data_IF_128141353808
#
_entry.id   IF_128141353808
#
_cell.length_a   1.000
_cell.length_b   1.000
_cell.length_c   1.000
_cell.angle_alpha   90.00
_cell.angle_beta   90.00
_cell.angle_gamma   90.00
#
_symmetry.space_group_name_H-M   'P 1'
#
loop_
_entity.id
_entity.type
_entity.pdbx_description
1 polymer ?
#
# COMPACT_ATOMS: atom_id res chain seq x y z
N UNK A 1 25.31 -63.36 23.35
CA UNK A 1 24.72 -62.02 22.88
C UNK A 1 25.57 -61.19 22.39
N UNK A 2 25.86 -60.38 21.27
CA UNK A 2 26.78 -59.49 20.83
C UNK A 2 25.67 -58.35 21.19
N UNK A 3 26.37 -57.53 21.92
CA UNK A 3 26.00 -55.58 22.03
C UNK A 3 26.12 -54.93 20.71
N UNK A 4 25.51 -54.42 20.36
CA UNK A 4 25.42 -53.67 19.16
C UNK A 4 25.65 -52.28 20.06
N UNK A 5 27.05 -51.56 20.50
CA UNK A 5 27.30 -50.30 20.49
C UNK A 5 26.66 -49.46 19.48
N UNK A 6 25.44 -48.29 19.87
CA UNK A 6 25.42 -47.56 19.08
C UNK A 6 26.13 -46.20 19.06
N UNK A 7 27.23 -45.98 18.59
CA UNK A 7 27.90 -44.50 18.86
C UNK A 7 26.99 -43.19 18.42
N UNK A 8 26.17 -42.91 19.42
CA UNK A 8 25.60 -41.25 18.60
C UNK A 8 26.96 -39.88 18.59
N UNK A 9 26.83 -39.98 17.28
CA UNK A 9 28.05 -38.71 17.56
C UNK A 9 27.63 -37.97 17.56
N UNK A 10 27.63 -36.83 18.51
CA UNK A 10 27.07 -35.18 18.34
C UNK A 10 27.74 -34.57 17.73
N UNK A 11 27.40 -33.84 16.68
CA UNK A 11 28.16 -32.96 15.55
C UNK A 11 27.90 -31.81 16.41
N UNK A 12 28.39 -31.35 17.54
CA UNK A 12 28.39 -29.76 17.77
C UNK A 12 28.59 -28.66 16.46
N UNK A 13 27.68 -28.61 15.64
CA UNK A 13 27.80 -26.83 15.17
C UNK A 13 28.23 -26.39 15.73
N UNK A 14 29.74 -25.25 15.81
CA UNK A 14 29.42 -24.19 15.90
C UNK A 14 28.87 -23.05 15.22
N UNK A 15 27.72 -22.49 15.52
CA UNK A 15 27.06 -21.35 14.79
C UNK A 15 27.85 -20.23 15.24
N UNK A 16 28.36 -19.74 14.30
CA UNK A 16 29.02 -18.54 14.17
C UNK A 16 27.88 -17.39 13.81
N UNK A 17 27.42 -16.65 14.54
CA UNK A 17 26.15 -15.66 14.78
C UNK A 17 25.72 -15.09 13.28
N UNK A 18 25.72 -15.77 12.13
CA UNK A 18 25.21 -14.59 10.94
C UNK A 18 23.57 -15.28 10.21
N UNK A 19 22.72 -15.77 12.18
CA UNK A 19 21.47 -15.83 11.76
C UNK A 19 21.30 -17.03 10.53
N UNK A 20 21.89 -17.43 9.94
CA UNK A 20 21.76 -18.98 9.01
C UNK A 20 20.98 -20.04 9.73
N UNK A 21 20.38 -20.27 10.63
CA UNK A 21 20.24 -21.07 10.87
C UNK A 21 19.82 -22.88 10.27
N UNK A 22 19.90 -23.55 9.79
CA UNK A 22 20.19 -24.69 8.63
C UNK A 22 18.99 -25.14 9.28
N UNK A 23 17.64 -24.73 8.98
CA UNK A 23 16.85 -25.38 8.99
C UNK A 23 16.28 -26.01 7.69
N UNK A 24 16.17 -27.34 7.44
CA UNK A 24 16.28 -28.10 6.44
C UNK A 24 14.35 -27.79 5.97
N UNK A 25 14.47 -26.62 5.74
CA UNK A 25 12.46 -26.86 4.95
C UNK A 25 12.48 -28.17 3.68
N UNK A 26 11.62 -28.66 4.13
CA UNK A 26 10.73 -29.65 3.13
C UNK A 26 9.89 -29.15 2.39
N UNK A 27 9.29 -27.81 2.16
CA UNK A 27 8.71 -27.40 1.26
C UNK A 27 9.23 -26.65 0.29
N UNK A 28 9.13 -27.43 -0.69
CA UNK A 28 9.98 -27.17 -2.08
C UNK A 28 8.99 -26.36 -2.98
N UNK A 29 8.21 -26.06 -2.33
CA UNK A 29 7.06 -24.99 -3.38
C UNK A 29 6.65 -23.54 -2.47
N UNK A 30 7.65 -22.69 -1.99
CA UNK A 30 7.81 -21.46 -1.88
C UNK A 30 7.81 -20.74 -3.25
N UNK A 31 6.90 -20.45 -3.90
CA UNK A 31 6.86 -19.69 -5.01
C UNK A 31 7.64 -18.59 -4.66
N UNK A 32 8.79 -18.78 -5.19
CA UNK A 32 9.66 -17.51 -5.06
C UNK A 32 9.64 -16.01 -6.22
N UNK A 33 8.59 -16.35 -6.77
CA UNK A 33 7.97 -15.06 -7.23
C UNK A 33 7.03 -14.51 -6.96
N UNK A 34 7.54 -13.60 -5.87
CA UNK A 34 6.37 -12.76 -5.40
C UNK A 34 5.87 -11.03 -5.92
N UNK A 35 6.76 -10.99 -7.12
CA UNK A 35 7.10 -9.86 -7.21
C UNK A 35 5.43 -9.46 -7.60
N UNK A 36 4.66 -8.52 -7.23
CA UNK A 36 3.24 -7.85 -7.75
C UNK A 36 3.81 -7.33 -9.15
N UNK A 37 2.84 -8.01 -10.21
CA UNK A 37 3.15 -7.79 -11.70
C UNK A 37 1.40 -7.71 -12.08
N UNK A 38 1.78 -6.06 -12.97
CA UNK A 38 0.50 -5.92 -14.04
C UNK A 38 1.37 -4.94 -15.39
N UNK A 39 0.52 -5.87 -16.72
CA UNK A 39 0.84 -5.12 -17.23
C UNK A 39 0.76 -3.89 -18.09
N UNK A 40 2.08 -3.00 -18.60
CA UNK A 40 1.45 -1.36 -19.01
C UNK A 40 0.44 -1.56 -19.60
N UNK A 41 -0.16 -0.06 -19.81
CA UNK A 41 -1.38 -0.11 -20.28
C UNK A 41 -0.58 0.39 -21.97
N UNK A 42 -1.42 1.01 -22.77
CA UNK A 42 -1.06 1.51 -24.31
C UNK A 42 -0.25 3.08 -23.82
N UNK A 43 -0.55 3.75 -23.10
CA UNK A 43 -0.23 5.07 -23.06
C UNK A 43 0.37 4.82 -21.43
N UNK A 44 0.54 4.39 -20.45
CA UNK A 44 0.84 4.34 -19.26
C UNK A 44 1.88 2.96 -18.67
N UNK A 45 2.84 3.52 -17.86
CA UNK A 45 3.53 2.34 -17.16
C UNK A 45 2.78 2.52 -16.53
N UNK A 46 2.64 0.87 -15.68
CA UNK A 46 1.93 0.92 -14.55
C UNK A 46 2.95 0.54 -13.85
N UNK A 47 2.95 1.49 -12.40
CA UNK A 47 3.81 1.47 -11.05
C UNK A 47 3.63 0.72 -10.45
N UNK A 48 4.15 -0.37 -9.55
CA UNK A 48 3.66 -0.40 -8.48
C UNK A 48 3.86 0.36 -6.69
N UNK A 49 3.16 0.10 -6.70
CA UNK A 49 3.73 1.28 -4.96
C UNK A 49 3.10 1.24 -3.95
N UNK A 50 3.15 1.52 -2.64
CA UNK A 50 3.17 1.88 -1.29
C UNK A 50 3.61 2.93 -0.74
N UNK A 51 2.47 3.77 -0.46
CA UNK A 51 2.47 5.11 -0.22
C UNK A 51 2.58 5.66 1.45
N UNK A 52 2.46 4.48 2.43
CA UNK A 52 2.13 4.19 3.85
C UNK A 52 3.08 3.22 4.22
N UNK A 53 4.26 3.53 4.83
CA UNK A 53 4.88 2.79 5.25
C UNK A 53 5.37 3.12 6.79
N UNK A 54 5.81 2.49 8.10
CA UNK A 54 6.53 2.58 9.11
C UNK A 54 7.91 2.05 9.57
N UNK A 55 8.42 2.05 10.78
CA UNK A 55 9.82 1.48 10.93
C UNK A 55 9.98 2.01 12.17
N UNK A 56 11.19 1.63 12.77
CA UNK A 56 11.71 1.65 14.50
C UNK A 56 11.52 3.27 14.70
N UNK A 57 11.91 3.98 13.16
CA UNK A 57 11.47 5.53 13.99
C UNK A 57 10.78 5.98 13.98
N UNK A 58 9.36 5.63 14.22
CA UNK A 58 8.42 5.74 14.28
C UNK A 58 7.97 4.82 15.57
N UNK A 59 6.63 3.94 15.42
CA UNK A 59 5.77 3.04 15.32
C UNK A 59 5.75 1.91 15.41
N UNK A 60 6.59 1.65 14.22
CA UNK A 60 7.35 0.19 13.48
C UNK A 60 7.68 -0.64 13.96
N UNK A 61 7.92 -1.90 13.90
CA UNK A 61 8.88 -3.14 14.67
C UNK A 61 9.85 -3.37 13.67
N UNK A 62 10.73 -2.57 12.44
CA UNK A 62 11.45 -3.00 11.54
C UNK A 62 12.36 -1.51 11.11
N UNK A 63 13.64 -1.96 11.35
CA UNK A 63 14.44 -1.32 10.14
C UNK A 63 14.02 -0.54 8.60
N UNK A 64 14.47 0.83 8.12
CA UNK A 64 13.89 1.19 6.79
C UNK A 64 14.69 0.48 6.18
N UNK A 65 15.47 -0.34 6.09
CA UNK A 65 15.90 -1.02 5.18
C UNK A 65 15.74 -2.37 4.98
N UNK A 66 14.70 -2.75 5.94
CA UNK A 66 13.88 -4.13 5.71
C UNK A 66 12.98 -3.35 5.11
N UNK A 67 11.97 -2.66 5.09
CA UNK A 67 10.98 -2.25 4.84
C UNK A 67 11.42 -2.04 2.73
N UNK A 68 12.70 -1.63 2.65
CA UNK A 68 13.18 -1.65 1.00
C UNK A 68 13.44 -2.84 0.75
N UNK A 69 13.97 -3.88 1.69
CA UNK A 69 14.05 -5.17 1.18
C UNK A 69 12.50 -5.95 0.76
N UNK A 70 11.90 -5.79 1.88
CA UNK A 70 10.69 -5.70 1.29
C UNK A 70 9.77 -5.29 -0.20
N UNK A 71 9.99 -4.41 -0.29
CA UNK A 71 9.21 -3.84 -1.07
C UNK A 71 9.63 -4.43 -2.54
N UNK A 72 11.18 -4.47 -2.82
CA UNK A 72 12.19 -5.18 -4.00
C UNK A 72 11.63 -6.36 -4.14
N UNK A 73 11.86 -7.26 -2.81
CA UNK A 73 11.24 -8.74 -3.19
C UNK A 73 9.46 -8.76 -3.38
N UNK A 74 8.74 -7.80 -3.16
CA UNK A 74 7.24 -7.96 -3.08
C UNK A 74 7.15 -7.19 -4.59
N UNK A 75 8.47 -6.49 -5.76
CA UNK A 75 8.27 -6.30 -6.69
C UNK A 75 8.21 -4.58 -7.47
N UNK A 76 7.45 -3.66 -5.96
CA UNK A 76 7.05 -2.57 -5.90
C UNK A 76 8.04 -1.70 -6.93
N UNK A 77 7.59 -0.88 -7.29
CA UNK A 77 8.40 0.02 -7.97
C UNK A 77 8.52 1.78 -6.92
N UNK A 78 7.97 1.74 -6.56
CA UNK A 78 7.46 2.54 -5.52
C UNK A 78 7.65 2.64 -3.77
N UNK A 79 8.46 3.03 -2.60
CA UNK A 79 8.26 2.99 -1.56
C UNK A 79 8.44 4.48 -0.84
N UNK A 80 7.14 4.39 -0.16
CA UNK A 80 6.76 6.11 0.84
C UNK A 80 7.78 5.67 2.17
N UNK A 81 8.49 6.77 2.55
CA UNK A 81 8.49 6.52 4.00
C UNK A 81 7.64 7.23 4.69
N UNK A 82 7.19 6.92 5.55
CA UNK A 82 6.14 7.90 6.42
C UNK A 82 5.97 8.27 7.65
N UNK A 83 6.69 7.73 8.44
CA UNK A 83 7.13 8.11 10.18
C UNK A 83 6.32 8.78 10.78
N UNK A 84 5.38 8.37 11.91
CA UNK A 84 4.60 9.85 12.62
C UNK A 84 6.07 10.79 12.97
N UNK A 85 4.93 11.68 12.73
CA UNK A 85 5.99 13.13 13.26
C UNK A 85 5.77 13.39 14.71
N UNK A 86 5.01 13.04 14.99
CA UNK A 86 4.31 13.54 16.66
C UNK A 86 4.64 12.48 17.90
N UNK A 87 4.07 11.09 17.27
CA UNK A 87 3.90 10.03 18.33
C UNK A 87 5.40 8.89 17.62
N UNK A 88 6.07 9.16 18.50
CA UNK A 88 7.45 8.59 19.09
C UNK A 88 8.05 7.19 20.22
N UNK A 89 7.17 6.39 19.76
CA UNK A 89 7.30 5.13 21.46
C UNK A 89 8.12 4.79 21.56
N UNK A 90 9.23 4.81 20.94
CA UNK A 90 10.85 4.39 20.71
C UNK A 90 11.58 5.38 21.13
N UNK A 91 11.44 6.44 21.02
CA UNK A 91 12.15 8.05 21.54
C UNK A 91 12.90 8.06 22.73
N UNK A 92 12.75 6.87 24.35
CA UNK A 92 13.54 6.64 24.85
C UNK A 92 15.06 6.25 23.93
N UNK A 93 15.28 4.79 23.49
CA UNK A 93 15.85 4.46 22.91
C UNK A 93 16.38 5.00 21.95
N UNK A 94 15.63 5.68 20.80
CA UNK A 94 15.61 6.06 19.27
C UNK A 94 15.24 7.00 19.31
N UNK A 95 15.93 8.52 19.99
CA UNK A 95 15.43 9.81 19.89
C UNK A 95 14.71 10.53 18.60
N UNK A 96 15.34 9.95 17.77
CA UNK A 96 14.71 10.67 16.16
C UNK A 96 14.54 12.12 15.94
N UNK A 97 15.59 12.64 16.31
CA UNK A 97 15.55 14.69 16.35
C UNK A 97 15.49 14.59 15.05
N UNK A 98 16.27 14.18 13.91
CA UNK A 98 16.24 14.24 12.55
C UNK A 98 14.49 13.00 11.79
N UNK A 99 13.57 14.04 11.86
CA UNK A 99 13.00 13.37 11.01
C UNK A 99 13.12 12.61 9.38
N UNK A 100 14.11 13.31 8.63
CA UNK A 100 14.38 12.67 7.41
C UNK A 100 15.76 11.27 7.77
N UNK A 101 15.78 10.89 9.06
CA UNK A 101 17.17 9.81 9.16
C UNK A 101 16.33 8.55 8.85
N UNK A 102 15.31 8.09 8.88
CA UNK A 102 14.35 6.79 8.41
C UNK A 102 13.97 7.36 6.99
N UNK A 103 14.05 7.64 5.95
CA UNK A 103 14.32 8.02 4.91
C UNK A 103 16.05 8.03 4.13
N UNK A 104 16.70 8.29 4.63
CA UNK A 104 18.39 8.43 4.38
C UNK A 104 18.71 6.68 4.79
N UNK A 105 17.76 6.50 5.79
CA UNK A 105 18.80 4.71 5.84
C UNK A 105 17.83 3.72 4.70
N UNK A 106 16.90 4.68 4.84
CA UNK A 106 16.37 3.73 3.36
C UNK A 106 16.81 3.79 1.95
N UNK A 107 17.18 5.37 2.01
CA UNK A 107 18.33 5.23 0.55
C UNK A 107 19.49 4.55 0.65
N UNK A 108 20.21 4.88 1.96
CA UNK A 108 21.30 4.23 1.74
C UNK A 108 21.38 2.61 1.40
N UNK A 109 20.04 2.31 1.98
CA UNK A 109 20.02 0.85 1.68
C UNK A 109 19.54 0.21 0.05
N UNK A 110 19.21 1.34 -0.35
CA UNK A 110 18.66 1.46 -2.08
C UNK A 110 20.02 1.83 -2.84
N UNK A 111 20.57 1.86 -2.20
CA UNK A 111 21.95 2.96 -3.33
C UNK A 111 22.55 1.66 -4.12
N UNK A 112 22.09 0.50 -4.18
CA UNK A 112 22.97 -0.27 -5.21
C UNK A 112 21.09 -1.25 -6.82
N UNK A 113 20.21 -0.53 -6.48
CA UNK A 113 18.75 -0.34 -7.10
C UNK A 113 18.33 0.43 -7.31
N UNK A 114 18.37 0.41 -8.86
CA UNK A 114 17.68 1.24 -9.81
C UNK A 114 16.08 1.26 -10.03
N UNK A 115 15.60 0.17 -9.46
CA UNK A 115 14.07 -0.78 -9.75
C UNK A 115 13.35 -0.17 -9.02
N UNK A 116 13.57 0.01 -8.20
CA UNK A 116 12.49 0.68 -6.54
C UNK A 116 13.22 2.51 -6.60
N UNK A 117 12.19 3.52 -6.39
CA UNK A 117 11.75 4.39 -5.94
C UNK A 117 11.58 5.09 -4.55
N UNK A 118 12.72 4.93 -3.63
CA UNK A 118 12.25 5.60 -2.25
C UNK A 118 11.66 7.34 -1.94
N UNK A 119 11.09 7.33 -1.53
CA UNK A 119 10.52 8.61 -1.61
C UNK A 119 10.48 9.21 0.19
N UNK A 120 10.88 10.25 -0.10
CA UNK A 120 10.68 10.90 1.38
C UNK A 120 9.07 11.08 1.69
N UNK A 121 8.59 11.07 2.84
CA UNK A 121 7.46 11.33 3.46
C UNK A 121 7.47 11.54 4.72
N UNK A 122 6.17 11.66 4.96
CA UNK A 122 5.56 11.63 7.00
C UNK A 122 4.36 11.64 7.38
N UNK A 123 3.63 11.14 7.98
CA UNK A 123 2.50 10.94 8.65
C UNK A 123 2.60 12.11 9.86
N UNK A 124 1.60 13.21 9.30
CA UNK A 124 1.12 13.98 10.37
C UNK A 124 -0.07 13.69 11.23
N UNK A 125 0.60 13.55 12.50
CA UNK A 125 -0.55 12.24 13.49
C UNK A 125 -1.12 13.56 14.65
N UNK A 126 -2.27 13.82 13.91
CA UNK A 126 -3.43 14.64 14.82
C UNK A 126 -4.60 13.76 15.70
N UNK A 127 -5.25 14.16 16.59
CA UNK A 127 -6.70 14.19 17.16
C UNK A 127 -7.55 14.55 15.84
N UNK A 128 -8.73 14.16 15.86
CA UNK A 128 -10.16 15.00 15.14
C UNK A 128 -9.91 16.32 15.70
N UNK A 129 -10.63 16.96 15.17
CA UNK A 129 -10.88 16.73 13.55
C UNK A 129 -9.93 16.72 12.23
N UNK A 130 -8.49 16.97 12.59
CA UNK A 130 -7.88 16.68 11.29
C UNK A 130 -7.31 15.02 11.24
N UNK A 131 -7.43 14.58 12.06
CA UNK A 131 -6.72 13.14 11.83
C UNK A 131 -5.42 12.58 11.78
N UNK A 132 -5.23 11.80 10.57
CA UNK A 132 -3.58 11.49 10.13
C UNK A 132 -3.81 11.52 8.86
N UNK A 133 -2.31 12.19 8.37
CA UNK A 133 -2.64 12.92 6.75
C UNK A 133 -1.32 12.25 6.58
N UNK A 134 -0.97 12.03 5.57
CA UNK A 134 0.69 11.70 5.06
C UNK A 134 0.62 13.00 4.13
N UNK A 135 2.10 13.25 3.91
CA UNK A 135 2.66 14.00 2.62
C UNK A 135 4.35 13.11 2.61
N UNK A 136 4.12 13.42 1.20
CA UNK A 136 4.92 12.68 0.50
C UNK A 136 5.65 13.41 -0.69
N UNK A 137 6.63 13.12 -1.62
CA UNK A 137 7.47 13.89 -2.29
C UNK A 137 8.38 15.14 -1.52
N UNK A 138 7.99 15.39 -0.37
CA UNK A 138 8.54 16.40 0.79
C UNK A 138 10.01 16.38 0.42
N UNK A 139 10.88 17.38 1.00
CA UNK A 139 12.45 17.28 0.85
C UNK A 139 12.54 17.58 2.59
N UNK A 140 12.35 17.87 3.09
CA UNK A 140 12.69 18.10 4.83
C UNK A 140 10.95 17.64 5.62
N UNK A 141 11.21 16.60 5.87
CA UNK A 141 9.95 16.44 7.49
C UNK A 141 9.96 17.19 8.24
N UNK A 142 11.54 17.47 8.37
CA UNK A 142 11.46 18.19 10.20
C UNK A 142 10.80 19.76 9.51
N UNK A 143 10.41 20.41 8.64
CA UNK A 143 9.48 21.58 8.96
C UNK A 143 8.21 21.24 8.84
N UNK A 144 7.63 19.86 8.82
CA UNK A 144 6.18 19.57 8.91
C UNK A 144 5.94 19.52 10.53
N UNK A 145 7.09 19.18 11.46
CA UNK A 145 6.79 19.47 12.75
C UNK A 145 6.91 20.73 14.17
N UNK A 146 6.87 20.72 15.18
CA UNK A 146 7.72 21.92 16.07
C UNK A 146 7.44 20.92 17.73
N UNK A 147 9.27 20.85 18.17
CA UNK A 147 9.02 20.40 19.32
C UNK A 147 9.37 21.30 20.36
N UNK A 148 9.58 22.41 20.20
CA UNK A 148 10.12 23.71 21.11
C UNK A 148 9.42 23.51 22.34
N UNK A 149 9.96 23.30 23.24
CA UNK A 149 9.88 23.64 24.83
C UNK A 149 9.06 24.48 25.09
N UNK A 150 8.79 25.93 24.69
CA UNK A 150 7.51 27.00 25.21
C UNK A 150 6.53 26.66 25.19
N UNK A 151 5.85 25.29 24.31
CA UNK A 151 5.02 24.80 23.72
C UNK A 151 4.33 23.91 25.19
N UNK A 152 5.31 23.38 26.31
CA UNK A 152 5.03 22.81 27.29
C UNK A 152 3.49 23.30 28.38
N UNK A 153 3.42 24.33 28.57
CA UNK A 153 2.35 25.04 29.18
C UNK A 153 1.12 24.09 28.24
N UNK A 154 1.05 25.05 27.02
CA UNK A 154 -0.07 24.67 25.52
C UNK A 154 -0.54 22.63 26.40
N UNK A 155 0.79 22.13 25.50
CA UNK A 155 0.84 20.61 25.99
C UNK A 155 0.23 19.93 27.21
N UNK A 156 0.63 20.83 28.32
CA UNK A 156 -0.35 20.19 29.70
C UNK A 156 -1.84 20.78 29.37
N UNK A 157 -2.35 21.95 28.77
CA UNK A 157 -3.81 21.90 29.10
C UNK A 157 -4.56 20.89 28.21
N UNK A 158 -3.44 20.67 26.68
CA UNK A 158 -4.15 19.84 26.04
C UNK A 158 -4.50 18.35 26.62
N UNK A 159 -3.72 17.64 27.39
CA UNK A 159 -3.75 16.62 28.27
C UNK A 159 -4.93 16.99 29.54
N UNK A 160 -4.93 17.96 29.93
CA UNK A 160 -6.07 18.07 30.86
C UNK A 160 -7.36 17.85 30.11
N UNK A 161 -8.00 18.55 28.72
CA UNK A 161 -8.70 18.91 27.80
C UNK A 161 -9.00 17.16 27.33
N UNK A 162 -7.89 16.43 27.02
CA UNK A 162 -8.43 14.96 26.35
C UNK A 162 -7.91 13.95 27.36
N UNK A 163 -8.33 14.06 28.72
CA UNK A 163 -7.73 13.03 29.55
C UNK A 163 -7.98 11.07 28.83
N UNK A 164 -8.48 11.33 27.85
CA UNK A 164 -8.34 9.69 27.11
C UNK A 164 -7.87 9.78 25.98
N UNK A 165 -6.98 10.70 25.83
CA UNK A 165 -5.20 10.81 25.10
C UNK A 165 -4.36 10.15 25.96
N UNK A 166 -4.53 10.55 26.91
CA UNK A 166 -3.96 9.86 27.85
C UNK A 166 -3.79 9.24 28.76
N UNK A 167 -4.82 8.34 28.74
CA UNK A 167 -5.10 6.87 29.14
C UNK A 167 -4.79 6.02 28.40
N UNK A 168 -4.24 6.28 26.78
CA UNK A 168 -3.85 5.65 25.84
C UNK A 168 -2.34 5.15 25.85
N UNK A 169 -1.43 5.88 26.39
CA UNK A 169 -0.52 6.04 26.02
C UNK A 169 0.25 5.83 27.96
N UNK A 170 0.38 4.71 28.78
CA UNK A 170 1.31 4.89 29.79
C UNK A 170 2.25 5.67 29.88
N UNK A 171 3.14 5.17 29.17
CA UNK A 171 4.63 6.49 29.35
C UNK A 171 4.48 7.32 29.33
N UNK A 172 4.54 8.16 30.30
CA UNK A 172 4.60 9.48 30.63
C UNK A 172 5.41 10.29 29.71
N UNK A 173 7.14 9.77 29.23
CA UNK A 173 7.85 10.41 28.02
C UNK A 173 7.16 10.20 26.88
N UNK A 174 6.53 9.52 26.14
CA UNK A 174 5.75 9.42 24.97
C UNK A 174 4.72 10.36 25.07
N UNK A 175 4.01 10.56 26.00
CA UNK A 175 2.64 11.24 26.00
C UNK A 175 2.65 12.47 26.04
N UNK A 176 4.07 13.09 26.92
CA UNK A 176 3.82 14.24 27.49
C UNK A 176 4.54 14.67 25.77
N UNK A 177 5.73 14.11 25.11
CA UNK A 177 6.56 14.54 23.77
C UNK A 177 5.34 14.29 22.82
N UNK A 178 4.14 13.48 22.59
CA UNK A 178 2.91 13.64 21.50
C UNK A 178 2.23 14.56 21.94
N UNK A 179 1.64 14.85 22.92
CA UNK A 179 1.14 16.22 23.54
C UNK A 179 1.99 17.48 22.94
N UNK A 180 3.21 17.59 23.26
CA UNK A 180 4.50 18.97 23.22
C UNK A 180 3.83 19.31 21.66
N UNK A 181 4.23 17.93 20.53
CA UNK A 181 4.33 18.22 18.80
C UNK A 181 3.19 18.63 18.36
N UNK A 182 1.67 17.91 19.15
CA UNK A 182 0.31 18.27 18.75
C UNK A 182 -0.34 19.56 19.11
N UNK A 183 0.26 20.38 20.04
CA UNK A 183 -0.40 21.40 20.32
C UNK A 183 0.21 22.46 19.10
N UNK A 184 1.26 22.17 18.06
CA UNK A 184 1.79 22.68 17.09
C UNK A 184 0.39 22.85 16.06
N UNK A 185 -0.18 24.17 15.54
CA UNK A 185 -1.18 24.05 14.68
C UNK A 185 -0.87 23.08 13.36
N UNK A 186 -2.04 22.47 13.11
CA UNK A 186 -1.82 21.19 12.14
C UNK A 186 -1.86 21.72 10.84
N UNK A 187 -2.21 23.06 10.70
CA UNK A 187 -2.36 23.81 9.10
C UNK A 187 -0.98 24.03 8.85
N UNK A 188 0.15 24.33 9.80
CA UNK A 188 1.24 25.16 9.53
C UNK A 188 2.08 23.70 8.96
N UNK A 189 2.13 22.36 9.62
CA UNK A 189 2.27 21.40 9.01
C UNK A 189 2.10 21.00 7.62
N UNK A 190 1.08 20.93 7.45
CA UNK A 190 0.11 20.99 6.31
C UNK A 190 0.69 21.83 5.13
N UNK A 191 0.79 23.39 5.26
CA UNK A 191 1.50 24.24 4.53
C UNK A 191 2.96 24.19 4.61
N UNK A 192 3.38 23.60 5.36
CA UNK A 192 4.89 23.49 5.38
C UNK A 192 5.23 22.16 4.12
N UNK A 193 4.09 21.12 4.30
CA UNK A 193 4.35 20.28 3.74
C UNK A 193 3.69 20.46 1.77
N UNK A 194 3.06 21.36 1.65
CA UNK A 194 2.55 21.90 0.31
C UNK A 194 3.72 22.88 -0.37
N UNK A 195 4.35 23.99 0.60
CA UNK A 195 5.53 24.54 0.50
C UNK A 195 6.76 23.69 -0.32
N UNK A 196 6.56 22.65 -0.39
CA UNK A 196 7.56 21.74 -0.41
C UNK A 196 7.10 21.19 -1.81
N UNK A 197 5.93 21.67 -2.62
CA UNK A 197 5.02 21.08 -3.32
C UNK A 197 4.67 19.39 -3.44
N UNK A 198 4.96 19.21 -1.79
CA UNK A 198 4.37 17.63 -1.54
C UNK A 198 3.16 17.23 -2.12
N UNK A 199 2.84 15.86 -2.29
CA UNK A 199 1.45 15.34 -2.21
C UNK A 199 0.40 14.85 -1.15
N UNK A 200 -0.18 15.35 -0.70
CA UNK A 200 -0.45 15.12 0.90
C UNK A 200 -2.25 14.39 0.25
N UNK A 201 -1.94 13.09 1.13
CA UNK A 201 -3.55 12.41 1.24
C UNK A 201 -3.89 11.95 2.91
N UNK A 202 -5.44 12.23 2.97
CA UNK A 202 -5.82 11.79 4.19
C UNK A 202 -5.44 10.13 4.19
N UNK A 203 -5.31 10.13 5.99
CA UNK A 203 -5.25 8.28 5.98
C UNK A 203 -6.40 7.45 6.53
N UNK A 204 -6.59 6.35 6.80
CA UNK A 204 -7.56 5.74 7.23
C UNK A 204 -8.63 6.57 7.81
N UNK A 205 -9.56 7.32 7.21
CA UNK A 205 -10.25 8.19 7.52
C UNK A 205 -11.42 7.04 8.57
N UNK A 206 -11.43 5.87 8.51
CA UNK A 206 -12.47 5.41 9.18
C UNK A 206 -12.61 5.14 10.56
N UNK A 207 -10.89 5.03 10.56
CA UNK A 207 -10.19 4.45 11.90
C UNK A 207 -11.07 4.63 12.87
N UNK A 208 -11.33 4.21 14.37
CA UNK A 208 -12.22 4.61 15.32
C UNK A 208 -12.12 5.29 16.11
N UNK A 209 -10.79 5.90 16.29
CA UNK A 209 -9.89 6.94 16.92
C UNK A 209 -10.18 8.11 16.33
N UNK A 210 -10.29 8.04 14.88
CA UNK A 210 -10.61 9.69 14.16
C UNK A 210 -11.95 9.74 13.67
N UNK A 211 -12.91 7.98 13.72
CA UNK A 211 -13.90 8.37 13.66
C UNK A 211 -14.80 7.39 14.36
N UNK A 212 -15.58 7.45 15.87
CA UNK A 212 -16.03 6.33 16.79
C UNK A 212 -17.12 5.61 15.83
N UNK A 213 -17.37 6.08 14.59
CA UNK A 213 -18.76 5.40 14.06
C UNK A 213 -17.80 4.37 12.52
N UNK A 214 -16.55 4.17 12.93
CA UNK A 214 -16.03 3.31 12.40
C UNK A 214 -16.87 3.90 10.41
N UNK A 215 -16.73 5.12 10.46
CA UNK A 215 -17.20 5.34 9.00
C UNK A 215 -16.04 7.03 8.74
N UNK A 216 -16.23 7.07 7.47
CA UNK A 216 -15.13 8.51 7.15
C UNK A 216 -16.14 9.84 6.50
N UNK A 217 -15.99 10.76 7.06
CA UNK A 217 -16.59 12.32 7.23
C UNK A 217 -16.02 13.09 7.49
N UNK A 218 -16.27 13.98 6.13
CA UNK A 218 -16.01 15.19 5.70
C UNK A 218 -15.72 15.92 6.84
N UNK A 219 -14.44 16.64 7.34
CA UNK A 219 -14.43 17.55 8.49
C UNK A 219 -14.71 18.76 7.58
N UNK A 220 -14.84 20.11 8.55
CA UNK A 220 -14.61 21.28 7.91
C UNK A 220 -13.51 21.45 7.76
N UNK A 221 -12.34 21.02 8.32
CA UNK A 221 -11.17 21.15 8.00
C UNK A 221 -10.79 20.80 6.65
N UNK A 222 -10.96 19.28 6.71
CA UNK A 222 -10.61 18.78 5.23
C UNK A 222 -11.43 19.84 4.29
N UNK A 223 -13.12 19.84 4.28
CA UNK A 223 -13.00 20.68 3.22
C UNK A 223 -12.44 22.30 2.93
N UNK A 224 -12.20 22.48 3.81
CA UNK A 224 -10.82 23.86 3.84
C UNK A 224 -9.98 23.65 3.23
N UNK A 225 -9.17 22.21 3.57
CA UNK A 225 -7.51 21.87 2.93
C UNK A 225 -7.96 21.51 1.59
N UNK A 226 -8.96 20.74 0.98
CA UNK A 226 -10.11 20.87 -0.35
C UNK A 226 -9.66 22.14 -1.61
N UNK A 227 -10.61 22.57 -0.61
CA UNK A 227 -10.78 24.13 -1.71
C UNK A 227 -9.37 25.05 -1.81
N UNK A 228 -8.27 25.29 -0.33
CA UNK A 228 -7.31 25.57 -0.55
C UNK A 228 -6.46 25.18 -1.85
N UNK A 229 -6.39 23.54 -2.49
CA UNK A 229 -5.95 22.49 -3.03
C UNK A 229 -4.53 22.18 -2.00
N UNK A 230 -4.61 22.00 -0.90
CA UNK A 230 -4.10 21.04 0.41
C UNK A 230 -4.20 20.15 0.24
N UNK A 231 -5.33 19.42 0.20
CA UNK A 231 -5.14 17.66 0.46
C UNK A 231 -5.29 17.03 -1.37
N UNK A 232 -4.99 16.08 -1.50
CA UNK A 232 -5.16 15.81 -2.92
C UNK A 232 -5.46 14.19 -2.99
N UNK A 233 -5.36 13.43 -1.92
CA UNK A 233 -5.47 12.51 -2.25
C UNK A 233 -6.33 11.75 -0.72
N UNK A 234 -7.16 10.28 -0.63
CA UNK A 234 -7.30 10.01 0.30
C UNK A 234 -7.38 8.41 0.72
N UNK A 235 -6.79 7.92 1.11
CA UNK A 235 -7.37 6.97 1.22
C UNK A 235 -8.31 5.76 1.17
N UNK A 236 -8.95 4.93 0.66
CA UNK A 236 -9.44 4.06 0.74
C UNK A 236 -9.47 2.77 1.13
N UNK A 237 -8.21 2.22 0.98
CA UNK A 237 -8.07 1.07 1.15
C UNK A 237 -6.57 1.03 1.95
N UNK A 238 -6.61 0.64 3.55
CA UNK A 238 -5.16 0.85 4.58
C UNK A 238 -5.25 -0.38 5.07
N UNK A 239 -4.37 -1.09 5.32
CA UNK A 239 -3.75 -2.31 5.91
C UNK A 239 -5.13 -3.54 5.17
N UNK A 240 -5.56 -4.12 5.96
CA UNK A 240 -7.09 -5.06 5.83
C UNK A 240 -8.38 -4.03 5.43
N UNK A 241 -8.31 -3.11 5.68
CA UNK A 241 -9.43 -2.39 5.85
C UNK A 241 -9.60 -2.19 4.70
N UNK A 242 -11.24 -1.31 4.24
CA UNK A 242 -11.74 -0.48 3.16
C UNK A 242 -13.17 0.67 3.29
N UNK A 243 -13.11 1.59 2.85
CA UNK A 243 -13.79 2.25 2.96
C UNK A 243 -14.93 2.90 1.87
N UNK A 244 -15.92 2.17 1.66
CA UNK A 244 -17.09 2.91 0.52
C UNK A 244 -17.34 4.43 0.80
N UNK A 245 -17.50 5.22 1.76
CA UNK A 245 -17.28 6.60 2.05
C UNK A 245 -16.24 7.38 1.96
N UNK A 246 -14.85 6.86 1.90
CA UNK A 246 -13.36 7.51 1.55
C UNK A 246 -13.71 7.10 0.22
N UNK A 247 -13.73 6.51 -0.47
CA UNK A 247 -14.10 6.36 -2.06
C UNK A 247 -15.08 7.53 -2.43
N UNK A 248 -16.28 7.16 -1.85
CA UNK A 248 -17.41 8.43 -2.51
C UNK A 248 -16.87 9.93 -2.25
N UNK A 249 -16.30 9.93 -0.92
CA UNK A 249 -15.65 11.28 -0.50
C UNK A 249 -14.54 11.70 -1.90
N UNK A 250 -13.64 10.57 -2.24
CA UNK A 250 -12.66 10.86 -3.21
C UNK A 250 -13.18 11.33 -4.53
N UNK A 251 -14.48 10.41 -5.09
CA UNK A 251 -15.27 11.18 -5.90
C UNK A 251 -16.00 12.24 -6.29
N UNK A 252 -16.46 12.55 -4.98
CA UNK A 252 -17.29 13.94 -4.87
C UNK A 252 -16.46 14.87 -4.78
N UNK A 253 -15.10 14.97 -4.95
CA UNK A 253 -13.91 16.18 -4.33
C UNK A 253 -13.02 15.79 -5.26
N UNK A 254 -12.77 15.27 -6.12
CA UNK A 254 -11.69 15.03 -7.06
C UNK A 254 -10.55 14.67 -6.85
N UNK A 255 -10.30 13.83 -5.26
CA UNK A 255 -9.47 13.40 -4.48
C UNK A 255 -8.90 12.21 -5.91
N UNK A 256 -7.57 12.03 -5.30
CA UNK A 256 -6.67 10.55 -5.73
C UNK A 256 -7.07 9.88 -4.86
N UNK A 257 -7.22 8.52 -5.09
CA UNK A 257 -7.49 7.10 -4.44
C UNK A 257 -6.20 6.82 -4.20
N UNK A 258 -6.22 6.23 -3.21
CA UNK A 258 -4.62 5.60 -2.32
C UNK A 258 -5.05 4.32 -1.52
N UNK A 259 -4.33 3.42 -2.12
CA UNK A 259 -4.37 1.85 -0.98
C UNK A 259 -3.65 1.68 -0.65
N UNK A 260 -3.21 1.59 0.59
CA UNK A 260 -1.52 1.31 1.48
C UNK A 260 -1.69 0.08 2.46
N UNK A 261 -0.15 -0.36 2.95
CA UNK A 261 -0.33 -1.06 3.41
C UNK A 261 -0.58 -0.74 5.23
N UNK A 262 0.16 0.49 5.32
CA UNK A 262 0.77 1.19 6.83
C UNK A 262 1.22 -0.07 7.68
N UNK A 263 2.07 -0.78 7.08
CA UNK A 263 2.72 -1.52 7.68
C UNK A 263 3.73 -1.31 8.51
N UNK A 264 3.74 -1.93 9.94
CA UNK A 264 4.21 -1.83 11.34
C UNK A 264 5.23 -2.78 11.69
N UNK A 265 4.57 -4.44 11.20
CA UNK A 265 5.31 -5.40 11.30
C UNK A 265 6.18 -5.59 10.35
N UNK A 266 6.88 -6.96 10.44
CA UNK A 266 7.26 -7.60 8.75
C UNK A 266 6.11 -7.80 8.13
N UNK A 267 6.08 -7.35 7.17
CA UNK A 267 4.98 -7.63 6.26
C UNK A 267 4.43 -8.61 5.87
N UNK A 268 5.14 -10.24 5.90
CA UNK A 268 4.60 -11.59 5.79
C UNK A 268 4.13 -11.83 7.03
N UNK A 269 4.30 -10.94 8.04
CA UNK A 269 3.18 -11.43 9.61
C UNK A 269 1.70 -10.70 9.33
N UNK A 270 1.77 -9.68 8.24
CA UNK A 270 0.60 -8.83 7.86
C UNK A 270 -0.49 -9.50 7.29
N UNK A 271 0.72 -10.24 5.61
CA UNK A 271 0.06 -10.61 4.47
C UNK A 271 1.13 -11.81 4.37
N UNK A 272 -0.19 -13.19 4.28
CA UNK A 272 0.30 -14.01 4.25
C UNK A 272 0.40 -14.30 2.84
N UNK A 273 1.45 -14.35 2.21
CA UNK A 273 1.63 -14.10 0.48
C UNK A 273 1.58 -15.91 0.09
N UNK A 274 1.91 -16.93 1.00
CA UNK A 274 1.93 -18.48 0.32
C UNK A 274 0.35 -18.58 0.54
N UNK A 275 -0.40 -17.87 1.19
CA UNK A 275 -1.82 -18.35 1.14
C UNK A 275 -2.72 -16.99 -0.14
N UNK A 276 -2.07 -17.00 -0.85
CA UNK A 276 -2.51 -16.29 -2.13
C UNK A 276 -3.14 -14.44 -2.04
N UNK A 277 -2.51 -13.80 -0.28
CA UNK A 277 -3.16 -12.64 0.03
C UNK A 277 -1.69 -11.93 -0.48
N UNK A 278 -2.24 -10.52 -0.20
CA UNK A 278 -1.01 -9.23 -0.83
C UNK A 278 -1.20 -8.24 0.20
N UNK A 279 -0.05 -7.65 -0.07
CA UNK A 279 -0.69 -6.05 0.78
C UNK A 279 -1.10 -5.00 0.27
N UNK A 280 -2.32 -4.04 0.16
CA UNK A 280 -2.99 -3.12 -0.47
C UNK A 280 -1.66 -2.25 -1.26
N UNK A 281 -2.03 -1.92 -2.73
CA UNK A 281 -0.81 -0.89 -3.35
C UNK A 281 -1.89 -0.25 -4.30
N UNK A 282 -1.45 0.76 -4.45
CA UNK A 282 -1.59 1.86 -5.80
C UNK A 282 -0.55 1.43 -6.81
N UNK A 283 -1.79 1.49 -7.93
CA UNK A 283 -1.22 1.18 -9.24
C UNK A 283 -1.30 2.47 -9.77
N UNK A 284 -0.35 3.10 -10.13
CA UNK A 284 -0.15 4.65 -11.24
C UNK A 284 0.22 4.40 -11.64
N UNK A 285 -0.51 5.21 -12.74
CA UNK A 285 -0.55 5.04 -14.44
C UNK A 285 0.33 5.90 -14.88
N UNK A 286 1.59 5.79 -15.44
CA UNK A 286 2.85 7.25 -14.94
C UNK A 286 3.03 7.10 -16.35
N UNK A 287 3.71 8.60 -16.77
CA UNK A 287 4.03 8.33 -18.59
C UNK A 287 5.72 7.94 -18.31
N UNK A 288 6.49 7.74 -17.24
CA UNK A 288 7.60 7.83 -16.96
C UNK A 288 7.87 6.97 -15.45
N UNK A 289 9.11 6.71 -15.50
CA UNK A 289 9.58 6.25 -13.89
C UNK A 289 10.29 7.43 -13.14
N UNK A 290 10.35 8.30 -13.41
CA UNK A 290 11.25 9.40 -12.67
C UNK A 290 9.75 9.94 -11.78
N UNK A 291 10.55 10.33 -10.76
CA UNK A 291 9.76 10.90 -9.46
C UNK A 291 8.92 11.82 -10.01
N UNK A 292 9.33 12.77 -11.12
CA UNK A 292 8.43 14.04 -11.28
C UNK A 292 6.68 13.34 -12.22
N UNK A 293 7.48 11.93 -13.15
CA UNK A 293 6.28 11.79 -13.53
C UNK A 293 5.38 11.09 -12.52
N UNK A 294 5.85 9.97 -11.53
CA UNK A 294 5.56 9.42 -10.40
C UNK A 294 4.40 10.45 -9.98
N UNK A 295 5.50 11.21 -9.87
CA UNK A 295 4.32 12.83 -8.90
C UNK A 295 2.79 13.34 -9.79
N UNK A 296 3.85 13.14 -10.98
CA UNK A 296 2.16 14.21 -11.86
C UNK A 296 1.54 13.19 -11.74
N UNK A 297 1.32 11.86 -11.59
CA UNK A 297 0.56 11.02 -12.21
C UNK A 297 -0.59 10.82 -11.13
N UNK A 298 0.11 10.96 -9.59
CA UNK A 298 -0.36 10.60 -8.10
C UNK A 298 -1.35 12.39 -8.29
N UNK A 299 -1.03 13.41 -8.74
CA UNK A 299 -1.33 14.68 -8.79
C UNK A 299 -2.74 14.80 -9.94
N UNK A 300 -2.70 14.34 -10.40
CA UNK A 300 -3.81 13.87 -12.25
C UNK A 300 -4.81 12.70 -11.70
N UNK A 301 -4.60 12.00 -10.35
CA UNK A 301 -5.92 11.61 -10.18
C UNK A 301 -5.45 9.84 -11.35
N UNK A 302 -4.46 9.65 -11.61
CA UNK A 302 -4.33 8.14 -12.51
C UNK A 302 -3.47 7.16 -11.32
N UNK A 303 -4.95 6.41 -10.63
CA UNK A 303 -4.11 5.60 -9.72
C UNK A 303 -5.78 4.37 -9.87
N UNK A 304 -4.99 3.53 -9.45
CA UNK A 304 -6.06 2.00 -8.92
C UNK A 304 -5.31 1.69 -7.81
N UNK A 305 -6.43 1.29 -6.96
CA UNK A 305 -6.20 0.34 -5.90
C UNK A 305 -6.00 -1.16 -6.13
N UNK A 306 -5.40 -2.14 -5.72
CA UNK A 306 -5.54 -3.14 -5.53
C UNK A 306 -5.46 -3.43 -4.40
N UNK A 307 -6.74 -4.26 -3.83
CA UNK A 307 -6.98 -4.59 -2.55
C UNK A 307 -7.65 -5.73 -2.06
N UNK A 308 -7.37 -7.29 -2.21
CA UNK A 308 -8.07 -8.31 -1.58
C UNK A 308 -8.44 -8.83 -3.03
N UNK A 309 -7.23 -8.53 -3.66
CA UNK A 309 -8.20 -9.27 -5.62
C UNK A 309 -8.77 -7.79 -6.07
N UNK A 310 -9.33 -7.21 -5.56
CA UNK A 310 -10.57 -6.06 -5.97
C UNK A 310 -9.58 -4.79 -6.94
N UNK A 311 -9.60 -4.83 -8.02
CA UNK A 311 -9.26 -3.51 -8.70
C UNK A 311 -10.35 -2.67 -8.48
N UNK A 312 -9.86 -1.08 -7.92
CA UNK A 312 -10.90 -0.63 -7.17
C UNK A 312 -10.22 1.31 -8.19
N UNK A 313 -10.96 2.00 -8.68
CA UNK A 313 -10.85 3.03 -9.58
C UNK A 313 -11.63 3.78 -10.19
N UNK A 314 -11.74 4.89 -10.92
CA UNK A 314 -12.22 5.45 -11.96
C UNK A 314 -12.14 4.92 -13.26
N UNK A 315 -13.22 4.60 -14.06
CA UNK A 315 -13.61 3.96 -15.07
C UNK A 315 -12.47 4.11 -16.37
N UNK A 316 -11.97 5.34 -16.32
CA UNK A 316 -10.91 6.21 -17.61
C UNK A 316 -9.45 5.06 -16.76
N UNK A 317 -9.38 4.79 -15.30
CA UNK A 317 -8.26 4.21 -15.32
C UNK A 317 -8.14 3.02 -15.62
N UNK A 318 -9.29 2.38 -14.92
CA UNK A 318 -9.75 0.59 -14.73
C UNK A 318 -9.58 0.84 -16.57
N UNK A 319 -10.41 0.89 -17.30
CA UNK A 319 -10.44 0.45 -18.58
C UNK A 319 -8.98 0.02 -19.82
N UNK A 320 -8.09 1.28 -19.46
CA UNK A 320 -6.77 0.97 -19.90
C UNK A 320 -5.96 -0.57 -19.47
N UNK A 321 -6.26 -0.62 -17.96
CA UNK A 321 -5.27 -2.05 -17.55
C UNK A 321 -5.70 -3.33 -17.28
N UNK A 322 -7.67 -2.92 -17.78
CA UNK A 322 -8.13 -3.97 -17.93
C UNK A 322 -7.66 -4.70 -19.24
N UNK A 323 -7.66 -3.62 -20.71
CA UNK A 323 -7.83 -4.17 -21.84
C UNK A 323 -6.49 -4.62 -21.89
N UNK A 324 -5.13 -3.73 -20.97
CA UNK A 324 -4.25 -4.73 -21.32
C UNK A 324 -4.06 -6.35 -20.41
N UNK A 325 -4.69 -6.36 -19.40
CA UNK A 325 -4.29 -7.61 -18.65
C UNK A 325 -5.18 -8.45 -19.12
N UNK A 326 -6.35 -8.40 -19.92
CA UNK A 326 -6.84 -9.32 -20.83
C UNK A 326 -6.70 -9.38 -22.08
N UNK A 327 -6.54 -11.05 -22.85
CA UNK A 327 -6.28 -11.00 -24.05
C UNK A 327 -7.20 -11.83 -24.40
N UNK A 328 -8.26 -11.94 -25.85
CA UNK A 328 -9.53 -12.19 -25.84
C UNK A 328 -8.82 -12.98 -27.71
N UNK A 329 -8.99 -14.04 -27.94
CA UNK A 329 -8.10 -14.69 -29.47
C UNK A 329 -9.48 -15.80 -29.71
N UNK A 330 -10.23 -15.48 -31.16
CA UNK A 330 -11.12 -16.38 -31.12
C UNK A 330 -9.68 -17.83 -32.33
N UNK A 331 -10.01 -18.99 -31.63
CA UNK A 331 -9.46 -20.39 -32.34
C UNK A 331 -10.16 -21.22 -33.46
N UNK A 332 -11.11 -20.57 -33.62
CA UNK A 332 -11.89 -21.11 -34.53
C UNK A 332 -13.39 -22.10 -33.84
N UNK A 333 -13.73 -22.56 -34.47
CA UNK A 333 -15.10 -23.19 -34.54
C UNK A 333 -14.46 -25.21 -34.22
N UNK A 334 -14.96 -26.10 -33.33
CA UNK A 334 -14.63 -27.03 -33.15
C UNK A 334 -15.12 -28.05 -34.44
N UNK A 335 -14.61 -29.28 -34.77
CA UNK A 335 -15.23 -29.80 -36.17
C UNK A 335 -16.52 -29.84 -36.07
N UNK A 336 -16.73 -29.85 -37.02
CA UNK A 336 -18.41 -30.29 -37.36
C UNK A 336 -19.53 -29.56 -36.52
N UNK A 337 -18.89 -28.73 -35.37
CA UNK A 337 -19.98 -27.80 -34.75
C UNK A 337 -20.52 -26.34 -35.51
N UNK A 338 -21.00 -25.45 -34.57
CA UNK A 338 -21.13 -24.26 -34.28
C UNK A 338 -20.58 -23.93 -32.50
N UNK A 339 -19.74 -24.55 -32.31
CA UNK A 339 -19.03 -24.26 -31.19
C UNK A 339 -17.88 -23.60 -31.39
N UNK A 340 -17.84 -21.98 -30.46
CA UNK A 340 -16.51 -21.53 -30.82
C UNK A 340 -15.92 -21.48 -30.32
N UNK A 341 -14.36 -21.79 -29.85
CA UNK A 341 -12.88 -21.56 -28.89
C UNK A 341 -12.74 -20.01 -29.11
N UNK A 342 -13.03 -19.81 -27.80
CA UNK A 342 -12.28 -18.83 -27.34
C UNK A 342 -11.01 -18.89 -26.07
N UNK A 343 -9.71 -18.60 -26.65
CA UNK A 343 -8.77 -18.33 -25.64
C UNK A 343 -8.65 -17.00 -25.19
N UNK A 344 -9.02 -16.62 -23.22
CA UNK A 344 -8.54 -15.64 -22.74
C UNK A 344 -7.18 -16.01 -21.73
N UNK A 345 -6.81 -14.85 -22.26
CA UNK A 345 -5.56 -15.13 -21.44
C UNK A 345 -5.09 -13.30 -20.22
N UNK A 346 -5.54 -14.17 -19.06
CA UNK A 346 -4.78 -12.59 -18.08
C UNK A 346 -3.10 -12.55 -17.59
N UNK A 347 -2.80 -11.38 -17.83
CA UNK A 347 -1.26 -11.25 -17.62
C UNK A 347 -1.04 -10.66 -16.26
N UNK A 348 -2.44 -10.33 -15.93
CA UNK A 348 -1.94 -9.19 -14.21
C UNK A 348 -1.96 -10.83 -12.83
N UNK A 349 -1.85 -9.87 -11.91
CA UNK A 349 -1.70 -10.77 -10.76
C UNK A 349 -3.25 -11.05 -10.26
N UNK A 350 -4.24 -9.88 -10.47
CA UNK A 350 -5.54 -10.12 -10.20
C UNK A 350 -6.50 -11.64 -10.52
N UNK A 351 -6.40 -11.93 -9.87
CA UNK A 351 -8.31 -12.98 -10.57
C UNK A 351 -8.96 -12.46 -11.50
N UNK A 352 -9.37 -12.60 -12.65
CA UNK A 352 -10.58 -11.66 -13.19
C UNK A 352 -11.51 -12.63 -12.56
N UNK A 353 -12.60 -12.31 -12.47
CA UNK A 353 -13.94 -12.93 -12.08
C UNK A 353 -14.81 -11.95 -13.05
N UNK A 354 -15.39 -13.14 -14.63
CA UNK A 354 -15.96 -12.36 -15.86
C UNK A 354 -17.39 -12.92 -15.83
N UNK A 355 -18.00 -11.95 -16.21
CA UNK A 355 -19.50 -12.46 -16.84
C UNK A 355 -19.64 -12.15 -18.15
N UNK A 356 -20.38 -13.68 -18.67
CA UNK A 356 -20.67 -12.97 -19.87
C UNK A 356 -21.97 -12.34 -19.98
N UNK A 357 -21.88 -11.10 -20.62
CA UNK A 357 -23.23 -10.26 -21.22
C UNK A 357 -23.28 -10.39 -23.03
N UNK A 358 -22.75 -11.37 -23.46
CA UNK A 358 -23.08 -11.85 -25.08
C UNK A 358 -24.61 -12.49 -25.02
N UNK A 359 -25.37 -12.01 -26.48
CA UNK A 359 -26.05 -13.22 -26.51
C UNK A 359 -26.53 -14.66 -26.81
N UNK A 360 -24.87 -15.17 -26.90
CA UNK A 360 -24.45 -16.43 -26.61
C UNK A 360 -24.29 -17.27 -25.44
N UNK A 361 -24.69 -18.27 -25.21
CA UNK A 361 -24.47 -19.27 -24.14
C UNK A 361 -23.31 -19.91 -23.94
N UNK A 362 -22.80 -20.02 -22.73
CA UNK A 362 -21.40 -21.03 -22.88
C UNK A 362 -21.85 -22.59 -22.72
N UNK A 363 -20.75 -23.53 -23.74
CA UNK A 363 -21.21 -24.98 -23.23
C UNK A 363 -20.48 -25.67 -22.28
N UNK A 364 -19.75 -25.23 -21.68
CA UNK A 364 -18.74 -26.14 -20.59
C UNK A 364 -18.98 -25.22 -19.43
N UNK A 365 -19.42 -23.72 -19.18
CA UNK A 365 -19.16 -22.58 -18.02
C UNK A 365 -20.64 -21.84 -18.12
N UNK A 366 -20.76 -21.53 -16.95
CA UNK A 366 -21.77 -20.87 -16.09
C UNK A 366 -21.44 -19.36 -16.99
N UNK A 367 -22.15 -18.29 -16.91
CA UNK A 367 -21.90 -16.66 -17.16
C UNK A 367 -21.42 -16.19 -16.28
N UNK A 368 -21.04 -17.12 -15.22
CA UNK A 368 -19.39 -16.42 -14.24
C UNK A 368 -18.69 -17.34 -14.34
N UNK A 369 -17.36 -17.24 -14.86
CA UNK A 369 -16.45 -17.80 -14.80
C UNK A 369 -15.40 -17.03 -14.14
N UNK A 370 -14.02 -17.51 -13.81
CA UNK A 370 -12.42 -16.95 -13.42
C UNK A 370 -11.40 -17.36 -14.06
N UNK A 371 -10.38 -16.65 -14.72
CA UNK A 371 -9.04 -17.13 -14.89
C UNK A 371 -8.10 -16.41 -13.77
N UNK A 372 -7.43 -17.26 -13.62
CA UNK A 372 -6.39 -17.06 -12.63
C UNK A 372 -4.96 -16.34 -12.97
N UNK A 373 -4.46 -15.29 -12.05
CA UNK A 373 -3.01 -14.80 -12.23
C UNK A 373 -2.54 -15.10 -13.60
N UNK A 374 -2.24 -14.92 -14.35
CA UNK A 374 -0.54 -15.12 -14.99
C UNK A 374 -1.43 -16.66 -15.89
N UNK A 375 -2.82 -16.88 -16.28
CA UNK A 375 -3.06 -18.01 -16.98
C UNK A 375 -3.88 -17.70 -18.47
N UNK A 376 -4.33 -19.14 -19.05
CA UNK A 376 -5.22 -19.36 -19.78
C UNK A 376 -6.15 -20.04 -19.76
N UNK A 377 -7.43 -19.67 -20.40
CA UNK A 377 -8.36 -20.26 -20.03
C UNK A 377 -9.47 -20.78 -21.66
N UNK A 378 -9.87 -21.70 -22.21
CA UNK A 378 -10.30 -21.51 -23.47
C UNK A 378 -12.32 -21.74 -22.83
N UNK A 379 -12.53 -20.83 -23.58
CA UNK A 379 -14.24 -20.95 -23.26
C UNK A 379 -15.01 -21.03 -24.25
N UNK A 380 -15.50 -22.27 -24.82
CA UNK A 380 -16.41 -22.41 -25.51
C UNK A 380 -17.80 -21.84 -25.62
N UNK A 381 -17.80 -21.31 -26.94
CA UNK A 381 -19.42 -20.21 -27.50
C UNK A 381 -20.31 -20.81 -27.94
N UNK A 382 -21.60 -21.17 -27.92
CA UNK A 382 -22.60 -21.91 -28.71
C UNK A 382 -23.42 -20.70 -29.30
N UNK A 383 -22.53 -20.32 -30.82
CA UNK A 383 -23.05 -19.45 -31.49
C UNK A 383 -24.14 -20.07 -32.69
N UNK A 384 -24.69 -21.23 -32.37
CA UNK A 384 -26.22 -21.69 -32.91
C UNK A 384 -25.47 -21.68 -34.72
N UNK A 385 -24.75 -21.15 -35.05
CA UNK A 385 -24.65 -20.29 -36.65
C UNK A 385 -23.10 -20.09 -37.14
N UNK A 386 -22.26 -20.83 -37.76
CA UNK A 386 -21.26 -19.78 -38.09
C UNK A 386 -20.72 -18.55 -38.24
N UNK A 387 -20.25 -17.75 -37.65
CA UNK A 387 -20.32 -16.18 -38.02
C UNK A 387 -19.27 -16.05 -38.79
N UNK A 388 -19.51 -15.34 -39.47
CA UNK A 388 -18.63 -14.98 -40.56
C UNK A 388 -17.48 -13.81 -40.23
N UNK A 389 -17.76 -13.07 -39.17
CA UNK A 389 -16.33 -12.35 -38.95
C UNK A 389 -16.29 -12.68 -36.90
N UNK A 390 -14.95 -13.10 -36.63
CA UNK A 390 -15.21 -12.96 -35.41
C UNK A 390 -13.73 -12.26 -34.76
#
# INVERSE_FOLDING_TARGET
>A
MKKILINFLILSFYSFGDGEAGSLSLDKDINEDRKISFPNTKEYLVIVSDLHTHSVFSDGHVWPNIRVEEALRDGLDVLAITEHLEYQPHIEFLPNKNRNDAYEEALLANKNNEDLLVINGAEITRIPPAGHINAIFIKDANLLFNDDESNIPLAQELLKQYPEAASWEENKTIRDYYALTSVWPVEKAVDAAHTQEGFIFWNHSWWTPQSPQGISVLTDFHKKLIQENKLHGIEIANGINYSDEAFQIAIDNDLTIIGTSDVHNLIDWDYSFYKGKHRPVTLILSKGKSENSIKQALFEGRTIVWFKNNLIGLENNLLPLLSSSLSIKSLGYQEGTTILEVLIENKSDATMMLRNFSKYTLSQNTNFFEIDPHSKKIIEIKTIEALKNI
#
